data_IF_289598016404
#
_entry.id   IF_289598016404
#
_cell.length_a   1.000
_cell.length_b   1.000
_cell.length_c   1.000
_cell.angle_alpha   90.00
_cell.angle_beta   90.00
_cell.angle_gamma   90.00
#
_symmetry.space_group_name_H-M   'P 1'
#
loop_
_entity.id
_entity.type
_entity.pdbx_description
1 polymer ?
#
# COMPACT_ATOMS: atom_id res chain seq x y z
N UNK A 1 10.94 -7.37 22.86
CA UNK A 1 10.20 -6.80 21.98
C UNK A 1 11.13 -6.95 20.97
N UNK A 2 10.22 -7.77 19.87
CA UNK A 2 10.95 -7.96 18.71
C UNK A 2 9.90 -7.61 17.70
N UNK A 3 10.99 -6.80 17.02
CA UNK A 3 10.32 -5.80 15.50
C UNK A 3 10.07 -6.88 14.85
N UNK A 4 9.39 -6.83 13.46
CA UNK A 4 8.96 -7.78 13.47
C UNK A 4 8.53 -6.87 11.98
N UNK A 5 8.29 -7.56 10.59
CA UNK A 5 8.34 -6.25 9.63
C UNK A 5 6.94 -6.33 9.26
N UNK A 6 5.86 -7.29 9.86
CA UNK A 6 4.26 -7.82 9.50
C UNK A 6 3.64 -6.74 10.47
N UNK A 7 4.61 -5.99 11.53
CA UNK A 7 4.11 -5.12 12.27
C UNK A 7 4.63 -3.47 12.15
N UNK A 8 5.24 -3.53 10.47
CA UNK A 8 5.90 -2.53 9.86
C UNK A 8 4.95 -1.56 9.19
N UNK A 9 4.48 -0.54 8.75
CA UNK A 9 3.43 0.31 7.72
C UNK A 9 4.04 0.46 6.50
N UNK A 10 4.99 -0.24 6.24
CA UNK A 10 6.02 -0.64 4.83
C UNK A 10 5.19 -1.75 4.42
N UNK A 11 5.39 -2.73 5.29
CA UNK A 11 4.85 -4.23 4.71
C UNK A 11 3.60 -4.45 4.21
N UNK A 12 3.60 -4.86 2.83
CA UNK A 12 2.63 -5.09 2.00
C UNK A 12 2.39 -6.73 1.99
N UNK A 13 1.56 -7.69 2.70
CA UNK A 13 1.44 -9.19 2.63
C UNK A 13 1.13 -9.68 1.04
N UNK A 14 1.85 -10.63 1.05
CA UNK A 14 1.66 -10.96 -0.47
C UNK A 14 0.81 -12.54 -0.38
N UNK A 15 0.01 -12.97 -1.19
CA UNK A 15 -0.94 -13.97 -1.30
C UNK A 15 -0.93 -14.90 -1.50
N UNK A 16 -1.01 -16.32 -1.66
CA UNK A 16 -0.79 -17.55 -2.65
C UNK A 16 -1.63 -17.84 -3.76
N UNK A 17 -1.88 -18.30 -4.53
CA UNK A 17 -2.77 -18.80 -5.74
C UNK A 17 -4.22 -19.16 -5.32
N UNK A 18 -4.23 -19.28 -4.23
CA UNK A 18 -5.72 -19.67 -3.19
C UNK A 18 -6.00 -18.32 -2.28
N UNK A 19 -5.66 -17.42 -2.55
CA UNK A 19 -5.82 -16.02 -1.92
C UNK A 19 -5.46 -16.36 -0.33
N UNK A 20 -4.56 -16.95 0.06
CA UNK A 20 -4.25 -16.74 2.00
C UNK A 20 -2.66 -16.11 1.51
N UNK A 21 -2.96 -15.72 2.78
CA UNK A 21 -1.61 -14.95 3.58
C UNK A 21 -0.23 -15.87 3.58
N UNK A 22 0.57 -15.37 2.90
CA UNK A 22 1.95 -16.11 2.45
C UNK A 22 2.72 -15.42 3.78
N UNK A 23 3.92 -16.14 4.54
CA UNK A 23 4.61 -15.82 5.51
C UNK A 23 5.63 -14.82 4.99
N UNK A 24 5.52 -14.12 3.92
CA UNK A 24 6.30 -13.15 2.76
C UNK A 24 5.53 -11.86 2.69
N UNK A 25 6.25 -10.98 2.31
CA UNK A 25 5.46 -9.51 1.58
C UNK A 25 6.78 -8.72 1.06
N UNK A 26 6.07 -7.29 0.28
CA UNK A 26 6.27 -6.52 -0.03
C UNK A 26 7.38 -5.42 0.86
N UNK A 27 8.66 -5.20 1.17
CA UNK A 27 8.99 -4.31 1.94
C UNK A 27 8.81 -2.92 0.83
N UNK A 28 8.10 -1.75 1.42
CA UNK A 28 7.78 -0.65 0.49
C UNK A 28 8.49 0.96 0.88
N UNK A 29 9.47 0.54 1.94
CA UNK A 29 10.58 1.59 2.81
C UNK A 29 10.67 2.19 1.71
N UNK A 30 11.18 1.69 0.66
CA UNK A 30 12.19 2.31 -0.49
C UNK A 30 11.24 2.44 -2.13
N UNK A 31 11.31 3.12 -3.04
CA UNK A 31 10.58 2.90 -4.17
C UNK A 31 10.81 1.56 -4.94
N UNK A 32 10.44 0.69 -6.39
CA UNK A 32 10.38 -0.46 -6.07
C UNK A 32 11.50 -0.37 -6.95
N UNK A 33 12.60 -1.09 -7.48
CA UNK A 33 13.64 -1.49 -8.16
C UNK A 33 13.16 -1.77 -9.63
N UNK A 34 13.46 -1.30 -10.37
CA UNK A 34 13.01 -1.18 -12.03
C UNK A 34 13.72 -2.84 -12.75
N UNK A 35 13.36 -3.67 -12.59
CA UNK A 35 13.80 -5.18 -13.46
C UNK A 35 13.46 -5.07 -15.28
N UNK A 36 14.32 -5.45 -15.96
CA UNK A 36 14.14 -5.59 -17.18
C UNK A 36 14.38 -4.77 -17.94
N UNK A 37 15.07 -3.94 -17.71
CA UNK A 37 15.64 -2.51 -18.34
C UNK A 37 16.69 -2.86 -19.95
N UNK A 38 16.08 -4.14 -20.42
CA UNK A 38 17.10 -4.33 -22.12
C UNK A 38 16.87 -3.34 -23.14
N UNK A 39 17.53 -2.72 -23.75
CA UNK A 39 17.50 -1.84 -25.08
C UNK A 39 15.99 -2.42 -25.81
N UNK A 40 16.04 -3.79 -26.14
CA UNK A 40 14.71 -3.67 -26.97
C UNK A 40 13.20 -4.05 -26.11
N UNK A 41 12.97 -3.95 -24.98
CA UNK A 41 12.03 -3.76 -24.44
C UNK A 41 11.16 -2.54 -23.89
N UNK A 42 9.99 -1.72 -23.86
CA UNK A 42 10.20 -0.76 -23.24
C UNK A 42 9.19 -1.25 -22.20
N UNK A 43 9.09 -2.32 -21.78
CA UNK A 43 8.18 -2.85 -20.14
C UNK A 43 9.32 -3.00 -19.30
N UNK A 44 9.07 -1.81 -18.48
CA UNK A 44 10.27 -1.75 -17.24
C UNK A 44 8.84 -2.08 -16.08
N UNK A 45 9.33 -3.30 -15.33
CA UNK A 45 8.76 -3.85 -14.41
C UNK A 45 8.94 -3.30 -12.69
N UNK A 46 8.50 -2.82 -12.09
CA UNK A 46 8.72 -1.88 -11.09
C UNK A 46 8.57 -3.22 -10.08
N UNK A 47 9.87 -3.98 -9.05
CA UNK A 47 9.85 -4.78 -8.17
C UNK A 47 9.72 -4.23 -6.90
N UNK A 48 8.81 -4.00 -5.78
CA UNK A 48 9.44 -3.75 -4.18
C UNK A 48 10.42 -5.22 -3.67
N UNK A 49 11.25 -4.94 -2.93
CA UNK A 49 12.27 -6.12 -1.94
C UNK A 49 10.88 -7.05 -1.58
N UNK A 50 11.12 -8.73 -2.11
CA UNK A 50 9.85 -9.46 -0.80
C UNK A 50 10.89 -10.11 0.29
N UNK A 51 10.50 -9.69 1.55
CA UNK A 51 10.92 -10.22 2.55
C UNK A 51 10.30 -11.12 3.70
N UNK A 52 10.39 -11.91 4.50
CA UNK A 52 9.53 -12.82 5.19
C UNK A 52 9.17 -11.74 6.15
N UNK A 53 8.11 -11.91 7.18
CA UNK A 53 7.51 -11.62 8.13
C UNK A 53 8.07 -10.92 9.16
N UNK A 54 8.85 -12.14 9.78
CA UNK A 54 9.77 -11.90 10.47
C UNK A 54 11.05 -11.26 10.50
N UNK A 55 11.36 -10.54 9.40
CA UNK A 55 12.51 -10.00 8.80
C UNK A 55 12.81 -8.65 9.35
N UNK A 56 13.76 -8.55 9.57
CA UNK A 56 14.24 -6.94 10.48
C UNK A 56 15.30 -6.25 9.70
N UNK A 57 15.11 -4.57 8.95
CA UNK A 57 15.95 -4.23 8.30
C UNK A 57 16.91 -2.90 8.77
N UNK A 58 16.62 -2.76 9.90
CA UNK A 58 16.76 -1.57 10.50
C UNK A 58 16.33 -0.83 10.54
N UNK A 59 15.07 -0.28 10.27
CA UNK A 59 14.09 0.72 9.75
C UNK A 59 13.02 0.33 10.24
N UNK A 60 11.85 0.86 11.40
CA UNK A 60 10.78 0.86 11.54
C UNK A 60 9.77 1.97 11.67
N UNK A 61 8.75 1.84 11.06
CA UNK A 61 7.24 2.76 11.50
C UNK A 61 6.18 1.68 11.78
N UNK A 62 5.77 2.09 12.48
CA UNK A 62 4.42 1.23 13.34
C UNK A 62 3.22 1.66 11.77
N UNK A 63 2.57 0.82 12.06
CA UNK A 63 1.36 1.36 11.56
C UNK A 63 0.68 2.11 11.87
N UNK A 64 0.57 3.32 12.14
CA UNK A 64 0.11 4.41 13.18
C UNK A 64 -1.23 4.50 13.15
N UNK A 65 -1.46 4.87 14.29
CA UNK A 65 -2.50 5.04 14.97
C UNK A 65 -3.74 5.31 13.86
N UNK A 66 -4.55 4.78 13.72
CA UNK A 66 -5.54 4.70 12.36
C UNK A 66 -6.89 5.86 12.90
N UNK A 67 -6.91 5.80 14.36
CA UNK A 67 -7.46 6.77 14.70
C UNK A 67 -7.17 8.68 14.60
N UNK A 68 -5.82 8.78 14.32
CA UNK A 68 -5.29 9.93 14.31
C UNK A 68 -5.89 10.47 12.57
N UNK A 69 -5.94 9.41 12.35
CA UNK A 69 -6.24 9.97 10.49
C UNK A 69 -7.82 9.77 10.21
N UNK A 70 -9.03 8.88 11.76
CA UNK A 70 -10.51 9.06 11.51
C UNK A 70 -11.27 10.68 11.19
N UNK A 71 -10.68 11.48 11.40
CA UNK A 71 -10.94 12.71 11.25
C UNK A 71 -10.75 13.49 10.18
N UNK A 72 -10.06 13.16 9.68
CA UNK A 72 -9.70 13.33 7.51
C UNK A 72 -10.66 12.20 6.70
N UNK A 73 -10.43 11.32 7.33
CA UNK A 73 -11.85 10.20 6.38
C UNK A 73 -12.98 10.90 7.05
N UNK A 74 -13.29 10.84 8.11
CA UNK A 74 -14.88 11.39 8.44
C UNK A 74 -15.09 12.83 7.29
N UNK A 75 -14.34 13.74 7.61
CA UNK A 75 -14.56 15.09 7.05
C UNK A 75 -14.73 14.87 5.07
N UNK A 76 -13.19 13.90 4.52
CA UNK A 76 -13.31 13.44 2.98
C UNK A 76 -15.12 12.92 3.21
N UNK A 77 -15.39 11.93 4.08
CA UNK A 77 -16.74 11.34 3.58
C UNK A 77 -17.92 11.85 4.02
N UNK A 78 -17.76 13.08 4.67
CA UNK A 78 -19.00 14.45 4.29
C UNK A 78 -18.97 15.00 3.28
N UNK A 79 -17.72 15.58 3.21
CA UNK A 79 -17.49 16.26 1.97
C UNK A 79 -18.08 15.21 0.53
N UNK A 80 -17.91 13.79 0.08
CA UNK A 80 -18.75 12.95 -0.79
C UNK A 80 -19.64 12.54 -0.75
N UNK A 81 -20.83 13.18 0.07
CA UNK A 81 -22.24 12.64 0.88
C UNK A 81 -22.78 13.26 0.49
N UNK A 82 -22.16 15.07 1.59
CA UNK A 82 -23.18 16.18 1.00
C UNK A 82 -22.32 17.26 -0.08
N UNK A 83 -21.88 16.73 -0.62
CA UNK A 83 -22.08 17.46 -2.16
C UNK A 83 -22.91 17.67 -3.26
N UNK A 84 -23.96 18.75 -2.98
CA UNK A 84 -24.83 18.57 -4.19
C UNK A 84 -24.24 18.47 -5.35
N UNK A 85 -24.14 17.59 -6.03
CA UNK A 85 -23.60 17.61 -7.41
C UNK A 85 -23.72 18.07 -8.63
N UNK A 86 -23.10 19.63 -8.75
CA UNK A 86 -23.71 19.98 -9.65
C UNK A 86 -23.26 19.97 -11.05
N UNK A 87 -23.82 18.16 -11.29
CA UNK A 87 -24.16 17.91 -12.49
C UNK A 87 -25.52 17.73 -13.41
N UNK A 88 -26.29 19.14 -13.62
CA UNK A 88 -27.88 18.78 -14.53
C UNK A 88 -27.09 17.90 -15.25
N UNK A 89 -27.64 16.76 -15.07
CA UNK A 89 -28.08 16.08 -16.27
C UNK A 89 -29.42 16.28 -17.17
N UNK A 90 -28.99 17.53 -17.82
CA UNK A 90 -30.11 17.95 -18.95
C UNK A 90 -31.33 16.58 -19.51
N UNK A 91 -32.22 16.58 -18.78
CA UNK A 91 -33.16 15.84 -19.46
C UNK A 91 -33.55 16.23 -21.39
N UNK A 92 -33.07 15.38 -21.94
CA UNK A 92 -33.28 15.68 -23.36
C UNK A 92 -34.24 14.80 -24.42
#
# INVERSE_FOLDING_TARGET
MQIRCDECRYFEPTFNHQGRLTDRGECRRRPPAMVGVTSETFIADGHFPIVNDHDWCGEFASKGDAEANAAFDAAAREDATDAAVCGHAGDA
#
